data_IF_183460734210
#
_entry.id   IF_183460734210
#
_cell.length_a   1.000
_cell.length_b   1.000
_cell.length_c   1.000
_cell.angle_alpha   90.00
_cell.angle_beta   90.00
_cell.angle_gamma   90.00
#
_symmetry.space_group_name_H-M   'P 1'
#
loop_
_entity.id
_entity.type
_entity.pdbx_description
1 polymer ?
#
# COMPACT_ATOMS: atom_id res chain seq x y z
N UNK A 1 2.27 -2.96 -41.78
CA UNK A 1 3.54 -2.47 -41.35
C UNK A 1 3.87 -1.65 -40.24
N UNK A 2 3.69 -1.68 -39.43
CA UNK A 2 4.09 -0.68 -37.99
C UNK A 2 5.69 -1.36 -38.25
N UNK A 3 6.40 -0.24 -38.73
CA UNK A 3 8.20 -0.81 -38.11
C UNK A 3 8.46 0.03 -36.47
N UNK A 4 8.84 -1.67 -36.18
CA UNK A 4 9.20 -1.41 -34.86
C UNK A 4 10.72 -0.64 -34.62
N UNK A 5 10.84 0.63 -34.66
CA UNK A 5 11.60 1.17 -34.30
C UNK A 5 11.50 1.30 -32.23
N UNK A 6 12.45 0.85 -31.96
CA UNK A 6 13.16 1.02 -30.65
C UNK A 6 12.64 -0.33 -29.78
N UNK A 7 13.36 -1.45 -30.25
CA UNK A 7 14.39 -2.18 -29.32
C UNK A 7 15.00 -1.28 -28.45
N UNK A 8 14.91 -0.42 -27.64
CA UNK A 8 15.68 -0.43 -26.62
C UNK A 8 16.09 -1.60 -25.48
N UNK A 9 16.34 -2.44 -25.76
CA UNK A 9 16.96 -3.71 -25.15
C UNK A 9 17.39 -3.52 -24.00
N UNK A 10 17.19 -3.02 -22.90
CA UNK A 10 17.90 -2.27 -21.75
C UNK A 10 17.98 -3.62 -21.17
N UNK A 11 18.78 -4.68 -21.29
CA UNK A 11 19.22 -5.71 -20.80
C UNK A 11 20.10 -5.25 -19.17
N UNK A 12 18.95 -5.10 -18.46
CA UNK A 12 19.64 -4.85 -17.17
C UNK A 12 20.10 -6.33 -16.70
N UNK A 13 21.30 -6.48 -16.70
CA UNK A 13 22.09 -7.99 -16.51
C UNK A 13 22.55 -7.75 -15.11
N UNK A 14 21.78 -7.20 -13.95
CA UNK A 14 21.84 -6.87 -12.54
C UNK A 14 20.33 -7.52 -11.83
N UNK A 15 20.28 -7.97 -11.08
CA UNK A 15 19.02 -8.67 -10.40
C UNK A 15 18.48 -6.95 -9.78
N UNK A 16 17.11 -6.73 -10.18
CA UNK A 16 16.70 -5.83 -10.30
C UNK A 16 16.13 -5.36 -8.40
N UNK A 17 16.79 -4.43 -7.44
CA UNK A 17 16.63 -4.20 -6.42
C UNK A 17 15.31 -3.25 -6.33
N UNK A 18 14.39 -3.70 -6.23
CA UNK A 18 12.84 -2.84 -6.03
C UNK A 18 13.22 -2.22 -4.12
N UNK A 19 14.53 -2.70 -3.24
CA UNK A 19 14.20 -2.04 -2.19
C UNK A 19 15.01 -1.04 -2.48
N UNK A 20 15.98 -0.64 -3.31
CA UNK A 20 16.50 0.28 -3.50
C UNK A 20 15.73 1.64 -4.45
N UNK A 21 14.98 0.79 -5.59
CA UNK A 21 14.42 1.62 -6.62
C UNK A 21 12.57 1.25 -6.94
N UNK A 22 11.96 1.37 -6.10
CA UNK A 22 10.80 1.39 -5.32
C UNK A 22 9.81 1.51 -6.50
N UNK A 23 10.34 2.71 -7.43
CA UNK A 23 10.00 3.63 -8.64
C UNK A 23 9.92 2.11 -9.82
N UNK A 24 10.88 0.93 -9.67
CA UNK A 24 10.94 0.30 -10.94
C UNK A 24 8.97 -0.58 -10.86
N UNK A 25 8.58 -0.50 -9.67
CA UNK A 25 7.15 -1.56 -9.66
C UNK A 25 6.20 -0.73 -10.26
N UNK A 26 6.54 0.78 -10.26
CA UNK A 26 5.19 1.45 -11.09
C UNK A 26 4.23 0.81 -12.20
N UNK A 27 5.70 0.54 -13.51
CA UNK A 27 5.09 0.10 -14.20
C UNK A 27 5.61 1.48 -15.37
N UNK A 28 5.98 1.30 -16.51
CA UNK A 28 6.82 1.14 -17.42
C UNK A 28 6.76 3.01 -17.96
N UNK A 29 5.22 2.75 -17.88
CA UNK A 29 4.85 4.72 -17.50
C UNK A 29 4.77 5.41 -16.64
N UNK A 30 4.76 4.91 -15.55
CA UNK A 30 5.34 5.70 -14.09
C UNK A 30 6.27 5.74 -13.67
N UNK A 31 7.34 4.98 -14.38
CA UNK A 31 8.85 4.56 -13.61
C UNK A 31 10.07 5.91 -13.45
N UNK A 32 9.41 6.98 -14.53
CA UNK A 32 10.09 8.29 -14.14
C UNK A 32 9.13 9.45 -12.80
N UNK A 33 9.96 9.34 -11.74
CA UNK A 33 9.85 10.14 -10.63
C UNK A 33 10.54 11.73 -11.04
N UNK A 34 9.88 12.41 -11.20
CA UNK A 34 9.88 13.81 -10.42
C UNK A 34 9.83 14.59 -9.41
N UNK A 35 11.48 14.84 -8.49
CA UNK A 35 11.04 15.00 -7.37
C UNK A 35 10.62 16.61 -7.59
N UNK A 36 9.35 16.27 -6.58
CA UNK A 36 8.54 17.78 -6.20
C UNK A 36 9.23 18.41 -4.66
N UNK A 37 9.82 18.02 -3.84
CA UNK A 37 10.36 18.35 -2.61
C UNK A 37 10.99 18.01 -1.93
N UNK A 38 12.00 18.53 -0.85
CA UNK A 38 12.18 17.62 0.17
C UNK A 38 11.47 17.39 1.24
N UNK A 39 10.85 17.79 1.82
CA UNK A 39 9.33 17.63 2.77
C UNK A 39 9.63 16.72 3.46
N UNK A 40 9.98 15.53 2.96
CA UNK A 40 10.14 13.89 3.61
C UNK A 40 11.87 12.96 3.45
N UNK A 41 12.66 14.51 3.55
CA UNK A 41 13.84 14.34 3.16
C UNK A 41 13.74 13.43 4.45
N UNK A 42 14.77 12.38 4.56
CA UNK A 42 15.23 11.49 6.02
C UNK A 42 14.07 11.02 6.59
N UNK A 43 12.79 11.01 6.46
CA UNK A 43 11.60 9.93 6.39
C UNK A 43 11.71 8.47 5.93
N UNK A 44 11.36 7.88 6.44
CA UNK A 44 11.23 5.77 5.78
C UNK A 44 9.70 5.45 6.05
N UNK A 45 9.39 5.06 4.95
CA UNK A 45 7.87 4.43 5.19
C UNK A 45 7.84 2.81 4.50
N UNK A 46 7.59 2.38 5.52
CA UNK A 46 6.95 1.15 4.75
C UNK A 46 5.72 0.52 4.30
N UNK A 47 5.79 0.31 3.40
CA UNK A 47 3.78 0.41 2.54
C UNK A 47 3.43 -0.71 2.60
N UNK A 48 3.08 -1.72 3.18
CA UNK A 48 2.34 -3.34 3.06
C UNK A 48 0.70 -3.28 2.33
N UNK A 49 0.69 -3.39 1.29
CA UNK A 49 -1.00 -3.87 0.89
C UNK A 49 -1.39 -5.01 1.83
N UNK A 50 -2.62 -5.06 1.95
CA UNK A 50 -3.04 -6.38 2.86
C UNK A 50 -2.70 -7.51 1.45
N UNK A 51 -2.89 -8.76 1.85
CA UNK A 51 -3.32 -10.02 1.27
C UNK A 51 -2.43 -9.63 0.05
N UNK A 52 -1.68 -10.89 -1.19
CA UNK A 52 -1.41 -10.94 -2.43
C UNK A 52 -0.58 -12.28 -2.07
N UNK A 53 -0.10 -12.81 -3.54
CA UNK A 53 0.31 -13.99 -3.49
C UNK A 53 -1.08 -15.50 -3.25
N UNK A 54 -0.95 -16.57 -3.17
CA UNK A 54 -2.34 -16.98 -2.40
C UNK A 54 -3.61 -16.88 -1.55
N UNK A 55 -3.57 -15.10 -1.09
CA UNK A 55 -4.37 -14.97 -0.77
C UNK A 55 -5.25 -13.35 -1.44
N UNK A 56 -6.04 -13.49 -2.39
CA UNK A 56 -6.94 -12.01 -2.55
C UNK A 56 -7.50 -11.46 -1.65
N UNK A 57 -7.20 -12.01 -0.29
CA UNK A 57 -8.40 -11.13 0.80
C UNK A 57 -10.03 -10.81 0.89
N UNK A 58 -10.51 -9.48 0.19
CA UNK A 58 -12.06 -10.16 0.43
C UNK A 58 -12.16 -10.21 -1.11
N UNK A 59 -13.17 -10.69 -1.33
CA UNK A 59 -13.48 -10.67 -2.57
C UNK A 59 -15.19 -10.21 -3.33
N UNK A 60 -15.32 -9.25 -4.29
CA UNK A 60 -16.82 -8.57 -4.42
C UNK A 60 -16.53 -9.16 -5.75
N UNK A 61 -18.28 -9.05 -6.12
CA UNK A 61 -18.59 -8.79 -7.84
C UNK A 61 -19.18 -7.28 -8.32
N UNK A 62 -19.18 -7.10 -9.03
CA UNK A 62 -19.62 -6.04 -9.52
C UNK A 62 -19.49 -5.91 -10.41
N UNK A 63 -21.04 -5.74 -11.74
CA UNK A 63 -21.51 -6.05 -13.34
C UNK A 63 -20.36 -6.87 -13.95
N UNK A 64 -20.03 -8.22 -13.08
CA UNK A 64 -19.90 -9.28 -13.65
C UNK A 64 -18.32 -9.37 -13.57
N UNK A 65 -17.55 -7.94 -12.85
CA UNK A 65 -16.20 -7.86 -12.93
C UNK A 65 -15.86 -8.90 -11.11
N UNK A 66 -14.90 -9.57 -11.33
CA UNK A 66 -14.58 -9.91 -10.01
C UNK A 66 -13.60 -8.87 -9.37
N UNK A 67 -13.71 -8.34 -7.99
CA UNK A 67 -12.98 -6.85 -7.54
C UNK A 67 -12.03 -8.11 -5.96
N UNK A 68 -10.57 -7.86 -6.29
CA UNK A 68 -10.07 -8.56 -5.29
C UNK A 68 -9.44 -7.52 -4.44
N UNK A 69 -9.15 -7.66 -3.12
CA UNK A 69 -8.94 -6.59 -1.94
C UNK A 69 -7.05 -6.32 -2.05
N UNK A 70 -6.81 -7.08 -2.35
CA UNK A 70 -5.12 -7.33 -2.73
C UNK A 70 -4.67 -6.33 -4.22
N UNK A 71 -5.35 -6.50 -5.35
CA UNK A 71 -5.02 -5.70 -6.13
C UNK A 71 -5.41 -4.41 -5.58
N UNK A 72 -6.55 -4.10 -5.70
CA UNK A 72 -6.87 -2.60 -5.40
C UNK A 72 -5.99 -1.76 -4.05
N UNK A 73 -5.51 -2.73 -3.13
CA UNK A 73 -4.50 -2.31 -1.88
C UNK A 73 -3.30 -2.18 -2.69
N UNK A 74 -2.41 -2.92 -3.38
CA UNK A 74 -1.31 -2.68 -3.71
C UNK A 74 -1.33 -1.49 -5.27
N UNK A 75 -1.96 -1.31 -6.00
CA UNK A 75 -2.49 0.00 -6.78
C UNK A 75 -2.38 1.26 -5.64
N UNK A 76 -3.00 1.53 -5.22
CA UNK A 76 -3.35 2.04 -3.80
C UNK A 76 -1.94 2.57 -3.58
N UNK A 77 -1.51 1.61 -2.40
CA UNK A 77 0.02 1.57 -2.19
C UNK A 77 1.11 2.16 -2.89
N UNK A 78 1.22 1.71 -4.51
CA UNK A 78 2.15 2.14 -5.50
C UNK A 78 1.74 3.56 -5.45
N UNK A 79 0.63 3.85 -5.95
CA UNK A 79 0.19 5.56 -5.63
C UNK A 79 0.61 6.55 -4.53
N UNK A 80 0.85 5.65 -3.32
CA UNK A 80 0.87 6.59 -2.11
C UNK A 80 2.76 6.43 -2.15
N UNK A 81 3.27 5.48 -2.38
CA UNK A 81 4.76 5.20 -3.14
C UNK A 81 5.28 6.29 -3.89
N UNK A 82 4.82 6.36 -4.73
CA UNK A 82 4.81 7.54 -5.92
C UNK A 82 4.99 9.55 -5.34
N UNK A 83 3.90 9.58 -4.79
CA UNK A 83 3.61 10.44 -3.63
C UNK A 83 4.61 11.01 -2.87
N UNK A 84 5.03 9.98 -1.80
CA UNK A 84 6.20 9.65 -1.09
C UNK A 84 7.23 10.47 -1.60
N UNK A 85 7.73 9.88 -2.63
CA UNK A 85 9.65 9.48 -3.00
C UNK A 85 9.02 10.91 -3.90
N UNK A 86 8.40 11.74 -4.46
CA UNK A 86 8.14 12.50 -5.13
C UNK A 86 8.44 13.83 -4.17
N UNK A 87 7.99 13.79 -2.91
CA UNK A 87 8.26 14.56 -1.69
C UNK A 87 9.77 13.87 -0.81
N UNK A 88 10.38 13.25 -1.02
CA UNK A 88 11.93 13.02 -1.20
C UNK A 88 11.97 11.78 0.13
N UNK A 89 10.96 11.12 0.61
CA UNK A 89 11.21 10.09 1.03
C UNK A 89 11.82 9.07 0.72
N UNK A 90 12.15 7.83 1.84
CA UNK A 90 12.90 6.65 1.54
C UNK A 90 11.35 5.79 1.80
N UNK A 91 11.15 4.83 0.83
CA UNK A 91 9.84 4.19 0.60
C UNK A 91 10.40 2.79 0.38
N UNK A 92 9.86 2.01 1.16
CA UNK A 92 10.10 0.64 1.20
C UNK A 92 7.98 -0.46 0.68
N UNK A 93 7.98 -0.70 -0.53
CA UNK A 93 7.19 -1.08 -1.26
C UNK A 93 7.14 -2.88 -0.25
N UNK A 94 6.62 -3.73 1.00
CA UNK A 94 6.74 -4.93 1.40
C UNK A 94 6.12 -6.04 0.44
N UNK A 95 5.20 -5.62 -0.07
CA UNK A 95 4.47 -6.72 -1.54
C UNK A 95 4.45 -6.17 -2.14
N UNK A 96 5.51 -7.27 -3.82
CA UNK A 96 5.71 -6.42 -4.54
C UNK A 96 5.22 -7.15 -5.53
N UNK A 97 4.67 -6.86 -6.80
CA UNK A 97 4.33 -7.25 -7.70
C UNK A 97 5.16 -6.95 -8.92
N UNK A 98 5.87 -7.70 -9.76
CA UNK A 98 6.67 -7.05 -10.85
C UNK A 98 6.15 -6.69 -12.31
N UNK A 99 5.05 -7.31 -12.44
CA UNK A 99 4.51 -7.51 -14.04
C UNK A 99 3.33 -6.55 -13.64
N UNK A 100 2.96 -5.73 -12.68
CA UNK A 100 1.82 -4.83 -12.39
C UNK A 100 2.12 -3.83 -11.57
N UNK A 101 1.60 -2.98 -12.77
CA UNK A 101 2.38 -1.52 -11.98
C UNK A 101 0.97 -0.79 -11.45
N UNK A 102 1.20 0.79 -11.65
CA UNK A 102 -0.40 1.44 -11.21
C UNK A 102 -1.16 1.65 -12.78
N UNK A 103 -2.07 1.20 -12.31
CA UNK A 103 -3.16 0.52 -13.12
C UNK A 103 -4.14 1.78 -13.24
N UNK A 104 -4.85 2.57 -13.93
CA UNK A 104 -5.90 3.36 -14.46
C UNK A 104 -6.81 2.54 -14.80
N UNK A 105 -7.24 1.01 -15.13
CA UNK A 105 -8.49 0.31 -15.30
C UNK A 105 -9.14 0.49 -14.10
N UNK A 106 -10.48 0.69 -14.67
CA UNK A 106 -11.86 0.66 -13.04
C UNK A 106 -11.76 -1.27 -12.62
N UNK A 107 -11.68 -1.95 -13.26
CA UNK A 107 -11.44 -3.57 -12.76
C UNK A 107 -9.95 -4.00 -12.87
N UNK A 108 -8.99 -4.29 -12.15
CA UNK A 108 -7.78 -4.92 -12.02
C UNK A 108 -8.15 -6.22 -11.97
N UNK A 109 -7.20 -6.69 -12.81
CA UNK A 109 -7.18 -8.44 -13.15
C UNK A 109 -6.46 -9.12 -11.71
N UNK A 110 -7.01 -10.26 -11.37
CA UNK A 110 -6.32 -11.31 -10.26
C UNK A 110 -5.56 -11.92 -10.71
N UNK A 111 -3.88 -12.01 -10.07
CA UNK A 111 -3.29 -13.04 -10.56
C UNK A 111 -3.03 -13.17 -8.83
N UNK A 112 -1.44 -13.95 -8.84
CA UNK A 112 -0.92 -15.09 -7.69
C UNK A 112 0.43 -14.38 -7.29
N UNK A 113 1.20 -13.56 -8.39
CA UNK A 113 2.56 -13.99 -8.42
C UNK A 113 2.93 -12.58 -7.08
N UNK A 114 2.86 -12.16 -6.93
CA UNK A 114 3.30 -11.34 -5.63
C UNK A 114 4.19 -11.84 -4.39
N UNK A 115 5.09 -11.28 -3.97
CA UNK A 115 6.31 -11.73 -2.99
C UNK A 115 6.51 -10.66 -1.96
N UNK A 116 6.80 -11.09 -0.87
CA UNK A 116 7.58 -10.74 0.02
C UNK A 116 8.72 -10.38 -0.44
N UNK A 117 8.99 -8.96 -0.79
CA UNK A 117 10.11 -8.62 -1.12
C UNK A 117 11.16 -9.56 -1.99
N UNK A 118 10.45 -10.15 -2.53
CA UNK A 118 11.14 -10.94 -3.48
C UNK A 118 11.12 -12.69 -3.54
N UNK A 119 10.58 -12.79 -1.64
CA UNK A 119 10.35 -13.83 -1.29
C UNK A 119 9.16 -14.37 -1.31
N UNK A 120 8.55 -15.76 -1.89
CA UNK A 120 7.15 -16.24 -2.03
C UNK A 120 6.66 -15.91 -0.49
N UNK A 121 4.94 -15.92 -0.94
CA UNK A 121 4.23 -15.83 0.34
C UNK A 121 3.66 -16.97 0.34
N UNK A 122 3.53 -17.60 1.86
CA UNK A 122 3.31 -18.92 2.16
C UNK A 122 1.89 -18.55 2.37
N UNK A 123 1.43 -20.21 2.37
CA UNK A 123 -0.04 -20.33 2.32
C UNK A 123 -0.43 -20.19 3.56
N UNK A 124 0.31 -20.71 4.74
CA UNK A 124 -0.18 -20.15 6.18
C UNK A 124 -0.57 -18.67 6.54
N UNK A 125 -1.43 -18.30 7.08
CA UNK A 125 -1.72 -17.26 7.23
C UNK A 125 -0.76 -16.14 8.15
N UNK A 126 -0.28 -17.31 9.37
CA UNK A 126 0.69 -17.01 10.41
C UNK A 126 1.84 -16.72 9.77
N UNK A 127 2.08 -17.15 9.04
CA UNK A 127 3.70 -17.40 8.53
C UNK A 127 3.94 -16.25 7.36
N UNK A 128 2.48 -15.67 6.62
CA UNK A 128 2.46 -14.63 5.93
C UNK A 128 2.73 -13.29 6.48
N UNK A 129 2.36 -13.09 7.68
CA UNK A 129 1.75 -11.98 8.55
C UNK A 129 3.29 -12.28 9.22
N UNK A 130 4.02 -12.84 10.03
CA UNK A 130 5.42 -13.30 10.89
C UNK A 130 6.38 -12.41 8.98
N UNK A 131 6.36 -13.06 7.92
CA UNK A 131 7.22 -12.57 7.09
C UNK A 131 7.39 -11.13 6.92
N UNK A 132 6.34 -10.63 6.69
CA UNK A 132 6.33 -8.90 6.41
C UNK A 132 6.18 -8.36 7.56
N UNK A 133 6.10 -8.66 8.91
CA UNK A 133 7.08 -8.32 10.28
C UNK A 133 8.23 -8.53 10.26
N UNK A 134 8.54 -9.52 9.77
CA UNK A 134 10.18 -9.80 10.11
C UNK A 134 11.12 -8.54 8.78
N UNK A 135 10.62 -8.43 7.74
CA UNK A 135 11.15 -7.83 6.80
C UNK A 135 11.10 -6.79 7.19
N UNK A 136 9.64 -5.64 7.68
CA UNK A 136 10.12 -4.71 8.37
C UNK A 136 10.70 -4.28 9.55
N UNK A 137 10.78 -5.45 10.33
CA UNK A 137 11.57 -5.16 11.44
C UNK A 137 13.38 -5.09 11.02
N UNK A 138 13.74 -5.95 9.91
CA UNK A 138 15.31 -5.97 9.15
C UNK A 138 15.47 -4.65 8.85
N UNK A 139 14.14 -3.90 7.86
CA UNK A 139 14.78 -2.51 7.48
C UNK A 139 14.55 -1.61 8.21
N UNK A 140 13.69 -1.44 9.22
CA UNK A 140 13.88 -0.45 10.57
C UNK A 140 15.03 -0.75 10.90
N UNK A 141 15.46 -1.91 11.27
CA UNK A 141 17.22 -1.57 12.33
C UNK A 141 18.22 -1.00 11.29
N UNK A 142 18.17 -1.66 9.71
CA UNK A 142 18.82 -0.48 9.34
C UNK A 142 18.81 0.94 8.78
N UNK A 143 17.29 1.49 9.05
CA UNK A 143 17.30 3.01 9.06
C UNK A 143 17.48 3.66 10.87
N UNK A 144 17.82 2.93 11.39
CA UNK A 144 18.17 3.46 12.84
C UNK A 144 18.06 4.77 12.60
N UNK A 145 17.19 5.49 13.90
CA UNK A 145 17.73 6.99 14.07
C UNK A 145 17.08 7.80 13.29
N UNK A 146 16.19 7.14 12.04
CA UNK A 146 15.31 8.32 10.85
C UNK A 146 13.93 8.32 11.46
N UNK A 147 12.55 9.09 11.27
CA UNK A 147 11.48 8.91 10.80
C UNK A 147 11.19 8.00 10.55
N UNK A 148 10.27 6.94 11.27
CA UNK A 148 9.95 5.84 10.18
C UNK A 148 8.83 5.44 10.49
N UNK A 149 7.65 4.94 9.62
CA UNK A 149 6.47 4.54 9.86
C UNK A 149 6.10 3.54 8.56
N UNK A 150 4.98 2.48 9.33
CA UNK A 150 4.18 1.76 8.53
C UNK A 150 2.78 2.15 8.24
N UNK A 151 2.64 1.59 7.07
CA UNK A 151 1.37 1.89 6.59
C UNK A 151 0.79 0.78 5.82
N UNK A 152 -0.16 -0.07 6.34
CA UNK A 152 -1.11 -1.22 6.02
C UNK A 152 -2.12 -1.14 5.65
N UNK A 153 -2.47 -1.41 4.32
CA UNK A 153 -3.16 -0.71 3.36
C UNK A 153 -4.43 -1.72 3.22
N UNK A 154 -5.84 -2.05 3.47
CA UNK A 154 -6.82 -2.94 2.84
C UNK A 154 -8.08 -2.35 2.75
N UNK A 155 -8.65 -3.04 2.10
CA UNK A 155 -10.27 -2.16 1.77
C UNK A 155 -11.46 -3.35 2.58
N UNK A 156 -11.98 -2.62 2.98
CA UNK A 156 -13.34 -2.88 3.60
C UNK A 156 -14.52 -3.47 3.04
N UNK A 157 -15.07 -4.66 3.76
CA UNK A 157 -15.79 -5.60 2.72
C UNK A 157 -17.03 -5.98 3.98
N UNK A 158 -17.81 -5.51 4.60
CA UNK A 158 -18.64 -5.35 5.83
C UNK A 158 -19.75 -5.57 5.54
N UNK A 159 -20.22 -4.76 4.82
CA UNK A 159 -21.63 -5.07 4.71
C UNK A 159 -22.36 -4.08 2.76
N UNK A 160 -22.92 -4.78 2.58
CA UNK A 160 -23.63 -4.54 0.76
C UNK A 160 -23.99 -3.11 1.10
N UNK A 161 -24.57 -2.33 1.79
CA UNK A 161 -24.68 -1.00 2.04
C UNK A 161 -24.42 0.17 2.21
N UNK A 162 -23.50 -0.25 3.68
CA UNK A 162 -22.81 0.87 4.44
C UNK A 162 -21.52 1.68 3.58
N UNK A 163 -22.04 2.71 3.68
CA UNK A 163 -20.90 3.66 3.42
C UNK A 163 -19.68 3.56 4.19
N UNK A 164 -18.38 3.77 3.85
CA UNK A 164 -17.79 3.63 4.83
C UNK A 164 -16.01 4.14 3.98
N UNK A 165 -15.49 5.79 4.51
CA UNK A 165 -14.63 6.21 3.33
C UNK A 165 -13.16 5.47 4.09
N UNK A 166 -12.99 5.49 5.62
CA UNK A 166 -12.02 4.96 6.16
C UNK A 166 -11.99 4.08 7.66
N UNK A 167 -11.43 3.34 8.12
CA UNK A 167 -11.01 2.88 9.30
C UNK A 167 -9.73 3.02 9.80
N UNK A 168 -9.44 3.69 10.51
CA UNK A 168 -7.69 3.82 10.56
C UNK A 168 -7.47 3.18 12.21
N UNK A 169 -6.56 2.09 12.37
CA UNK A 169 -6.43 1.53 13.52
C UNK A 169 -4.89 1.54 13.59
N UNK A 170 -4.73 1.62 15.02
CA UNK A 170 -3.34 1.94 15.96
C UNK A 170 -3.01 0.93 16.88
N UNK A 171 -2.33 0.73 17.07
CA UNK A 171 -1.99 -0.16 18.39
C UNK A 171 -2.34 0.49 19.57
N UNK A 172 -2.56 -0.72 20.18
CA UNK A 172 -2.88 -0.19 21.69
C UNK A 172 -2.25 0.74 22.51
N UNK A 173 -2.35 1.56 23.39
CA UNK A 173 -1.06 2.43 23.93
C UNK A 173 -0.62 3.20 23.05
N UNK A 174 -0.49 3.47 21.77
CA UNK A 174 0.64 3.99 21.25
C UNK A 174 -0.14 5.11 20.51
N UNK A 175 0.47 6.42 21.78
CA UNK A 175 0.09 7.59 21.05
C UNK A 175 0.45 8.06 20.06
N UNK A 176 1.50 7.93 19.49
CA UNK A 176 2.44 8.38 18.04
C UNK A 176 1.11 8.21 16.89
N UNK A 177 0.66 6.67 16.95
CA UNK A 177 -0.23 5.75 16.39
C UNK A 177 -1.64 6.62 16.33
N UNK A 178 -1.91 7.10 17.07
CA UNK A 178 -3.39 7.64 17.52
C UNK A 178 -3.30 8.81 17.01
N UNK A 179 -2.25 9.74 17.12
CA UNK A 179 -1.95 10.80 15.92
C UNK A 179 -2.00 10.84 14.93
N UNK A 180 -1.02 9.88 14.41
CA UNK A 180 -1.02 9.16 13.41
C UNK A 180 -2.11 8.70 12.31
N UNK A 181 -3.30 8.65 13.35
CA UNK A 181 -4.27 8.18 13.02
C UNK A 181 -5.27 9.30 12.69
N UNK A 182 -5.21 10.81 13.50
CA UNK A 182 -6.03 11.43 13.55
C UNK A 182 -5.88 12.11 12.09
N UNK A 183 -3.95 12.47 12.01
CA UNK A 183 -4.07 13.29 10.63
C UNK A 183 -4.43 12.57 9.49
N UNK A 184 -4.46 11.60 9.22
CA UNK A 184 -4.59 10.67 8.35
C UNK A 184 -6.26 11.55 8.09
N UNK A 185 -7.15 10.97 9.23
CA UNK A 185 -8.51 10.85 9.24
C UNK A 185 -9.01 12.55 9.03
N UNK A 186 -8.08 13.42 9.17
CA UNK A 186 -8.56 14.77 9.05
C UNK A 186 -8.32 15.16 7.54
N UNK A 187 -6.82 14.58 7.36
CA UNK A 187 -6.63 14.63 6.10
C UNK A 187 -7.78 14.13 4.73
N UNK A 188 -7.82 13.41 4.69
CA UNK A 188 -8.86 11.94 4.41
C UNK A 188 -10.44 12.97 4.73
N UNK A 189 -11.05 13.60 5.08
CA UNK A 189 -12.28 14.40 5.36
C UNK A 189 -12.08 16.02 4.56
N UNK A 190 -11.14 16.53 5.14
CA UNK A 190 -10.51 17.52 4.27
C UNK A 190 -10.86 17.17 2.66
N UNK A 191 -10.15 16.20 1.75
CA UNK A 191 -9.79 16.02 0.45
C UNK A 191 -11.07 15.22 0.08
N UNK A 192 -12.11 15.02 1.17
CA UNK A 192 -13.22 14.26 0.52
C UNK A 192 -13.98 15.50 0.35
N UNK A 193 -14.48 16.28 1.10
CA UNK A 193 -15.13 17.43 1.53
C UNK A 193 -14.68 18.80 -0.44
N UNK A 194 -13.53 18.64 -0.38
CA UNK A 194 -12.58 19.46 -1.51
C UNK A 194 -13.67 18.58 -2.59
N UNK A 195 -13.30 17.64 -2.87
CA UNK A 195 -13.35 17.12 -4.09
C UNK A 195 -14.59 16.06 -4.33
N UNK A 196 -15.92 15.86 -3.77
CA UNK A 196 -16.70 15.41 -3.50
C UNK A 196 -17.89 16.67 -2.63
N UNK A 197 -17.99 17.61 -3.17
CA UNK A 197 -18.58 18.56 -1.89
C UNK A 197 -19.89 18.00 -2.26
N UNK A 198 -20.24 17.92 -0.47
CA UNK A 198 -22.13 17.03 0.03
C UNK A 198 -22.10 15.83 -0.33
N UNK A 199 -21.18 15.52 -0.03
CA UNK A 199 -21.23 14.14 -0.20
C UNK A 199 -21.49 13.04 1.38
N UNK A 200 -20.61 14.36 2.42
CA UNK A 200 -20.44 13.74 3.76
C UNK A 200 -19.02 13.04 3.87
N UNK A 201 -18.47 12.75 5.09
CA UNK A 201 -17.44 11.85 5.19
C UNK A 201 -17.38 10.99 6.70
N UNK A 202 -17.48 9.45 6.35
CA UNK A 202 -17.57 8.43 6.99
C UNK A 202 -16.35 7.53 7.31
N UNK A 203 -15.67 8.12 8.76
CA UNK A 203 -14.41 7.73 9.53
C UNK A 203 -14.60 7.48 10.88
N UNK A 204 -13.54 6.39 11.36
CA UNK A 204 -13.17 6.16 12.43
C UNK A 204 -12.07 6.02 12.57
N UNK A 205 -11.59 6.15 13.66
CA UNK A 205 -10.37 6.23 14.21
C UNK A 205 -10.67 4.88 15.33
N UNK A 206 -9.67 3.70 15.85
CA UNK A 206 -9.97 2.61 16.89
C UNK A 206 -8.77 2.32 17.26
N UNK A 207 -8.49 1.68 18.26
CA UNK A 207 -7.13 0.58 18.52
C UNK A 207 -7.30 -0.37 18.43
N UNK A 208 -6.16 -1.50 18.03
CA UNK A 208 -6.20 -2.88 17.45
C UNK A 208 -5.18 -3.66 18.05
N UNK A 209 -5.34 -4.81 18.37
CA UNK A 209 -4.16 -5.26 18.58
C UNK A 209 -3.64 -6.16 17.73
N UNK A 210 -3.65 -5.83 16.38
CA UNK A 210 -3.42 -6.88 14.82
C UNK A 210 -1.83 -7.05 15.14
N UNK A 211 -1.47 -8.13 14.96
CA UNK A 211 -0.41 -8.89 14.88
C UNK A 211 1.10 -7.94 14.30
N UNK A 212 0.44 -7.47 12.84
CA UNK A 212 0.90 -6.41 12.47
C UNK A 212 1.53 -5.02 12.72
N UNK A 213 0.42 -4.76 13.51
CA UNK A 213 0.82 -3.45 14.25
C UNK A 213 1.33 -3.43 15.61
N UNK A 214 1.48 -4.81 16.91
CA UNK A 214 1.97 -5.05 18.16
C UNK A 214 3.05 -5.50 17.79
N UNK A 215 3.86 -6.26 16.82
CA UNK A 215 4.88 -6.74 16.11
C UNK A 215 5.92 -6.01 15.49
N UNK A 216 5.74 -4.84 14.85
CA UNK A 216 6.56 -4.41 14.35
C UNK A 216 6.65 -3.24 14.78
N UNK A 217 8.19 -2.69 14.92
CA UNK A 217 9.15 -1.82 15.63
C UNK A 217 8.60 -0.51 15.34
N UNK A 218 8.56 -0.01 13.78
CA UNK A 218 8.17 1.29 13.23
C UNK A 218 6.43 1.69 14.09
N UNK A 219 6.46 2.74 14.37
CA UNK A 219 4.89 3.53 14.53
C UNK A 219 4.14 3.08 13.42
N UNK A 220 2.81 2.32 13.32
CA UNK A 220 2.19 1.49 12.19
C UNK A 220 0.58 2.30 12.58
N UNK A 221 0.23 2.03 11.25
CA UNK A 221 -1.40 2.16 11.21
C UNK A 221 -2.26 1.77 10.36
N UNK A 222 -2.93 1.14 10.40
CA UNK A 222 -3.82 0.30 9.74
C UNK A 222 -5.34 0.58 9.10
N UNK A 223 -5.18 0.70 7.73
CA UNK A 223 -6.02 1.60 6.82
C UNK A 223 -7.41 0.24 6.48
N UNK A 224 -8.32 0.24 6.67
CA UNK A 224 -9.44 0.22 5.80
C UNK A 224 -10.20 1.01 4.74
N UNK A 225 -10.21 1.12 3.80
CA UNK A 225 -10.63 1.97 2.87
C UNK A 225 -11.38 1.45 2.12
N UNK A 226 -13.00 2.51 2.06
CA UNK A 226 -14.07 2.13 0.93
C UNK A 226 -14.86 0.95 1.66
N UNK A 227 -15.39 0.57 1.12
CA UNK A 227 -16.25 -0.81 0.86
C UNK A 227 -16.60 -1.52 0.00
N UNK A 228 -15.90 -2.39 -0.73
CA UNK A 228 -15.73 -3.39 -1.80
C UNK A 228 -17.16 -3.99 -1.85
N UNK A 229 -18.36 -3.85 -1.04
CA UNK A 229 -19.51 -4.09 -1.40
C UNK A 229 -20.05 -3.21 -1.46
N UNK A 230 -19.88 -1.73 -1.59
CA UNK A 230 -20.70 -0.92 -1.79
C UNK A 230 -20.47 -0.90 -3.01
N UNK A 231 -21.47 -0.98 -4.16
CA UNK A 231 -21.34 0.00 -5.17
C UNK A 231 -21.97 0.90 -6.08
#
# INVERSE_FOLDING_TARGET
EYNNGLKMGVSYRFPLNYNEHPEMLFGFENIEITKESNELKGAVYYLVCGHGGPDPGAMSRIKGHDLCEDEYAYDIVLRLARELLQKGAKVYVIIQDTNDGIRDSQYLKLDEDETCMGEEIPLDQNQRLRQRVNMINKLYDKNRGKYQRAIFVHLDSRSKREQIDIFSYYCKGSSKGLSLSKTLQDTFKKKYSQYQPGRGFSGTIGWRNLYVLVATKPVGVFLELGNMQNA
#
